data_IF_358018986094
#
_entry.id   IF_358018986094
#
_cell.length_a   1.000
_cell.length_b   1.000
_cell.length_c   1.000
_cell.angle_alpha   90.00
_cell.angle_beta   90.00
_cell.angle_gamma   90.00
#
_symmetry.space_group_name_H-M   'P 1'
#
loop_
_entity.id
_entity.type
_entity.pdbx_description
1 polymer ?
#
# COMPACT_ATOMS: atom_id res chain seq x y z
N UNK A 1 8.11 18.05 26.95
CA UNK A 1 8.21 16.70 25.95
C UNK A 1 7.56 15.35 25.40
N UNK A 2 6.87 15.31 24.63
CA UNK A 2 5.73 14.61 23.94
C UNK A 2 6.33 13.13 23.93
N UNK A 3 6.21 12.45 25.13
CA UNK A 3 6.54 11.10 24.99
C UNK A 3 5.85 10.51 23.46
N UNK A 4 6.92 10.13 23.29
CA UNK A 4 6.90 9.35 21.24
C UNK A 4 6.27 7.94 22.15
N UNK A 5 5.09 7.00 22.13
CA UNK A 5 5.04 5.85 22.76
C UNK A 5 5.25 5.16 21.75
N UNK A 6 6.32 4.36 21.28
CA UNK A 6 7.16 3.30 20.66
C UNK A 6 6.44 2.27 20.38
N UNK A 7 4.71 2.09 20.77
CA UNK A 7 3.76 1.65 20.18
C UNK A 7 3.25 2.07 19.27
N UNK A 8 3.26 1.82 17.70
CA UNK A 8 2.87 2.49 16.71
C UNK A 8 1.41 1.75 16.92
N UNK A 9 0.09 2.77 16.80
CA UNK A 9 -0.68 2.91 16.56
C UNK A 9 -1.44 1.91 15.65
N UNK A 10 -2.61 0.95 16.36
CA UNK A 10 -3.07 0.06 15.32
C UNK A 10 -4.70 1.11 14.49
N UNK A 11 -4.48 1.96 14.74
CA UNK A 11 -5.76 2.99 14.34
C UNK A 11 -4.89 4.53 13.33
N UNK A 12 -5.70 4.51 12.37
CA UNK A 12 -5.56 5.76 11.66
C UNK A 12 -5.99 6.90 12.63
N UNK A 13 -5.18 8.41 12.53
CA UNK A 13 -5.62 9.16 12.84
C UNK A 13 -7.20 9.90 13.42
N UNK A 14 -7.72 8.89 12.45
CA UNK A 14 -9.65 8.90 11.95
C UNK A 14 -10.12 7.94 12.82
N UNK A 15 -9.80 7.28 13.25
CA UNK A 15 -10.08 6.35 14.10
C UNK A 15 -10.09 4.87 13.38
N UNK A 16 -9.92 4.59 12.47
CA UNK A 16 -9.97 3.36 11.23
C UNK A 16 -8.73 2.30 11.61
N UNK A 17 -9.08 1.15 11.83
CA UNK A 17 -7.98 0.17 12.10
C UNK A 17 -7.33 0.24 10.84
N UNK A 18 -5.94 -0.28 11.25
CA UNK A 18 -5.14 -0.43 9.87
C UNK A 18 -5.18 -1.83 9.15
N UNK A 19 -5.63 -2.57 9.89
CA UNK A 19 -6.03 -4.09 9.93
C UNK A 19 -7.23 -4.34 8.48
N UNK A 20 -5.89 -4.90 7.68
CA UNK A 20 -7.13 -5.01 6.40
C UNK A 20 -7.59 -3.72 5.40
N UNK A 21 -6.74 -2.57 5.98
CA UNK A 21 -7.48 -1.19 5.51
C UNK A 21 -6.05 -0.41 4.57
N UNK A 22 -5.48 -1.08 4.09
CA UNK A 22 -4.52 -0.75 3.17
C UNK A 22 -4.51 0.19 2.59
N UNK A 23 -5.53 0.44 1.72
CA UNK A 23 -5.89 1.33 0.74
C UNK A 23 -6.17 2.98 1.44
N UNK A 24 -6.71 2.37 2.78
CA UNK A 24 -6.74 3.48 3.95
C UNK A 24 -5.12 4.64 4.26
N UNK A 25 -4.85 3.55 4.43
CA UNK A 25 -3.40 3.90 5.17
C UNK A 25 -2.56 4.40 4.03
N UNK A 26 -2.72 4.06 3.04
CA UNK A 26 -1.82 5.06 1.70
C UNK A 26 -2.42 6.28 1.36
N UNK A 27 -3.83 6.48 1.46
CA UNK A 27 -4.84 7.58 1.53
C UNK A 27 -3.87 8.16 2.56
N UNK A 28 -4.27 8.29 3.80
CA UNK A 28 -3.98 9.06 4.95
C UNK A 28 -1.97 9.31 4.81
N UNK A 29 -1.47 8.38 3.92
CA UNK A 29 0.40 8.54 4.28
C UNK A 29 0.85 9.40 2.67
N UNK A 30 -0.77 9.93 2.02
CA UNK A 30 -0.29 11.20 1.24
C UNK A 30 -1.12 12.23 1.59
N UNK A 31 -2.16 12.68 2.56
CA UNK A 31 -2.54 13.53 3.45
C UNK A 31 -4.42 13.79 3.03
N UNK A 32 -4.57 12.31 2.46
CA UNK A 32 -6.39 12.27 1.73
C UNK A 32 -6.71 11.68 3.33
N UNK A 33 -7.69 11.57 3.25
CA UNK A 33 -8.98 11.31 4.28
C UNK A 33 -9.39 9.62 3.68
N UNK A 34 -9.64 9.35 3.00
CA UNK A 34 -9.93 7.73 2.40
C UNK A 34 -9.37 7.75 0.50
N UNK A 35 -9.66 6.77 0.41
CA UNK A 35 -9.16 6.16 -1.06
C UNK A 35 -10.63 5.66 -1.05
N UNK A 36 -11.18 6.17 -2.25
CA UNK A 36 -12.64 6.29 -2.92
C UNK A 36 -12.62 4.25 -3.91
N UNK A 37 -11.48 3.77 -3.94
CA UNK A 37 -11.17 2.54 -4.60
C UNK A 37 -11.81 1.48 -3.16
N UNK A 38 -12.58 0.43 -3.70
CA UNK A 38 -13.21 -0.32 -2.62
C UNK A 38 -11.62 -1.23 -2.20
N UNK A 39 -11.02 -1.73 -3.09
CA UNK A 39 -9.64 -2.43 -2.74
C UNK A 39 -8.74 -2.37 -3.96
N UNK A 40 -7.36 -2.74 -3.35
CA UNK A 40 -6.30 -2.75 -4.05
C UNK A 40 -5.69 -2.83 -5.67
N UNK A 41 -7.16 -4.01 -6.13
CA UNK A 41 -7.00 -4.13 -6.92
C UNK A 41 -7.92 -3.08 -8.04
N UNK A 42 -9.11 -2.68 -7.31
CA UNK A 42 -10.04 -1.44 -8.02
C UNK A 42 -8.86 -0.67 -8.08
N UNK A 43 -7.80 0.49 -7.19
CA UNK A 43 -6.75 1.74 -7.53
C UNK A 43 -6.31 1.28 -8.47
N UNK A 44 -5.45 -0.18 -8.88
CA UNK A 44 -4.99 -0.32 -10.45
C UNK A 44 -5.33 -0.11 -11.27
N UNK A 45 -6.66 -1.24 -11.25
CA UNK A 45 -7.69 -1.30 -12.70
C UNK A 45 -8.59 0.08 -13.01
N UNK A 46 -9.03 0.81 -12.19
CA UNK A 46 -9.44 2.09 -12.42
C UNK A 46 -8.48 2.67 -13.00
N UNK A 47 -7.44 3.11 -12.71
CA UNK A 47 -5.97 3.89 -12.75
C UNK A 47 -5.81 3.75 -14.35
N UNK A 48 -5.56 4.55 -15.10
CA UNK A 48 -5.35 4.35 -16.91
C UNK A 48 -4.16 4.12 -17.01
N UNK A 49 -4.30 2.52 -17.84
CA UNK A 49 -2.39 1.96 -18.32
C UNK A 49 -1.59 2.64 -18.42
N UNK A 50 -1.83 3.71 -19.01
CA UNK A 50 -0.51 5.14 -19.17
C UNK A 50 0.15 5.16 -17.74
N UNK A 51 -0.40 5.36 -16.98
CA UNK A 51 -0.04 5.73 -15.61
C UNK A 51 0.61 3.92 -14.63
N UNK A 52 0.53 2.78 -15.17
CA UNK A 52 0.71 1.63 -14.30
C UNK A 52 1.76 1.14 -14.55
N UNK A 53 2.98 1.33 -14.58
CA UNK A 53 4.13 1.07 -13.98
C UNK A 53 4.42 -0.29 -13.80
N UNK A 54 4.80 -1.62 -14.95
CA UNK A 54 4.69 -2.85 -14.53
C UNK A 54 5.63 -3.83 -14.93
N UNK A 55 5.48 -5.24 -15.24
CA UNK A 55 6.34 -5.65 -15.56
C UNK A 55 8.17 -5.54 -14.85
N UNK A 56 8.94 -6.23 -15.47
CA UNK A 56 9.95 -6.82 -14.88
C UNK A 56 11.29 -5.35 -14.19
N UNK A 57 10.99 -4.60 -15.20
CA UNK A 57 11.59 -2.95 -14.67
C UNK A 57 11.33 -2.21 -13.68
N UNK A 58 9.67 -2.52 -13.16
CA UNK A 58 9.21 -1.73 -11.85
C UNK A 58 9.51 -2.49 -10.86
N UNK A 59 10.30 -3.64 -10.15
CA UNK A 59 10.52 -4.28 -8.70
C UNK A 59 11.49 -3.16 -8.10
N UNK A 60 11.88 -1.96 -8.69
CA UNK A 60 12.71 -0.63 -7.63
C UNK A 60 11.45 0.55 -8.09
N UNK A 61 10.47 0.44 -7.25
CA UNK A 61 9.70 1.81 -7.34
C UNK A 61 10.14 2.98 -7.08
N UNK A 62 9.62 4.15 -7.17
CA UNK A 62 9.89 5.40 -6.74
C UNK A 62 10.02 5.60 -5.72
N UNK A 63 10.50 6.30 -4.65
CA UNK A 63 9.60 6.79 -3.07
C UNK A 63 8.55 8.07 -3.43
N UNK A 64 7.88 7.20 -2.49
CA UNK A 64 6.40 8.01 -2.82
C UNK A 64 5.33 7.48 -3.79
N UNK A 65 5.91 6.35 -4.47
CA UNK A 65 5.03 5.95 -5.32
C UNK A 65 3.78 4.59 -4.15
N UNK A 66 3.06 4.68 -4.98
CA UNK A 66 1.65 3.47 -4.57
C UNK A 66 2.02 2.21 -5.23
N UNK A 67 2.47 0.90 -4.34
CA UNK A 67 3.01 -0.32 -5.17
C UNK A 67 1.75 -1.49 -4.99
N UNK A 68 0.79 -1.77 -5.57
CA UNK A 68 0.31 -2.71 -5.99
C UNK A 68 0.20 -4.19 -5.91
N UNK A 69 -0.49 -4.95 -5.54
CA UNK A 69 -0.56 -6.27 -5.44
C UNK A 69 -1.81 -6.49 -5.99
N UNK A 70 -2.46 -7.71 -6.76
CA UNK A 70 -3.34 -8.85 -6.77
C UNK A 70 -3.83 -9.91 -6.06
N UNK A 71 -5.11 -10.63 -5.83
CA UNK A 71 -5.40 -11.65 -5.11
C UNK A 71 -5.15 -11.98 -3.45
N UNK A 72 -4.88 -12.82 -3.20
CA UNK A 72 -5.29 -13.09 -1.61
C UNK A 72 -6.51 -13.70 -1.29
N UNK A 73 -7.00 -14.02 -0.10
CA UNK A 73 -8.16 -14.67 0.48
C UNK A 73 -9.67 -13.89 -0.35
N UNK A 74 -9.80 -12.82 -0.20
CA UNK A 74 -10.80 -11.77 -0.73
C UNK A 74 -10.93 -11.62 -2.42
N UNK A 75 -9.62 -11.52 -2.57
CA UNK A 75 -9.32 -10.93 -4.13
C UNK A 75 -8.75 -9.12 -4.26
N UNK A 76 -8.90 -8.82 -2.45
CA UNK A 76 -8.89 -7.35 -2.50
C UNK A 76 -7.60 -6.77 -2.62
N UNK A 77 -6.44 -7.78 -3.00
CA UNK A 77 -4.96 -7.15 -3.26
C UNK A 77 -4.80 -6.76 -1.93
N UNK A 78 -3.46 -5.83 -2.22
CA UNK A 78 -2.38 -5.09 -1.68
C UNK A 78 -1.98 -4.21 -2.36
N UNK A 79 -1.70 -3.16 -0.93
CA UNK A 79 -1.26 -1.88 -1.29
C UNK A 79 -0.63 -1.06 -0.63
N UNK A 80 0.37 -0.17 -0.70
CA UNK A 80 1.76 0.27 0.11
C UNK A 80 2.08 1.13 -0.87
N UNK A 81 3.10 2.19 0.05
CA UNK A 81 3.81 3.24 -0.41
C UNK A 81 5.59 3.00 -0.47
N UNK A 82 6.15 3.14 -1.61
CA UNK A 82 7.36 2.84 -2.01
C UNK A 82 8.21 3.51 -0.92
N UNK A 83 9.70 2.90 -0.47
CA UNK A 83 10.50 3.95 0.47
C UNK A 83 11.53 4.39 -0.71
N UNK A 84 11.80 3.88 -2.33
CA UNK A 84 12.76 4.17 -2.74
C UNK A 84 14.21 3.13 -3.17
N UNK A 85 13.91 1.88 -2.28
CA UNK A 85 15.20 1.15 -1.92
C UNK A 85 14.43 -0.62 -2.13
N UNK A 86 13.74 -0.68 -3.04
CA UNK A 86 13.35 -2.00 -3.29
C UNK A 86 12.03 -2.25 -2.10
N UNK A 87 11.81 -0.98 -1.23
CA UNK A 87 11.07 -1.85 0.02
C UNK A 87 9.93 -0.90 -0.02
N UNK A 88 8.94 -1.13 0.85
CA UNK A 88 7.29 -0.90 0.75
C UNK A 88 6.91 -0.63 2.32
N UNK A 89 6.36 0.47 2.57
CA UNK A 89 5.96 0.93 3.56
C UNK A 89 4.58 0.26 4.01
N UNK A 90 3.70 -0.44 4.19
CA UNK A 90 2.68 -1.29 4.43
C UNK A 90 1.92 -1.67 5.59
N UNK A 91 0.45 -1.96 5.86
CA UNK A 91 -0.05 -2.69 6.77
C UNK A 91 -0.03 -4.30 6.63
N UNK A 92 0.01 -4.60 7.79
CA UNK A 92 -0.12 -6.10 8.31
C UNK A 92 1.00 -7.02 7.70
N UNK A 93 1.72 -6.42 7.13
CA UNK A 93 3.12 -7.76 6.65
C UNK A 93 3.76 -8.44 7.68
N UNK A 94 4.28 -7.17 8.89
CA UNK A 94 4.77 -8.03 10.20
C UNK A 94 3.99 -8.39 11.43
N UNK A 95 3.19 -7.47 11.46
CA UNK A 95 2.05 -8.05 12.63
C UNK A 95 0.88 -7.38 12.19
N UNK A 96 -0.59 -7.96 11.97
CA UNK A 96 -1.60 -7.37 11.55
C UNK A 96 -2.14 -6.37 12.35
N UNK A 97 -2.46 -5.27 11.87
CA UNK A 97 -3.28 -3.85 12.48
C UNK A 97 -2.02 -3.07 12.59
N UNK A 98 -0.72 -3.23 11.85
CA UNK A 98 0.21 -2.41 12.15
C UNK A 98 0.90 -2.15 11.10
N UNK A 99 1.35 -0.71 10.69
CA UNK A 99 1.96 -0.43 9.69
C UNK A 99 3.95 -0.78 9.50
N UNK A 100 4.36 -1.70 9.21
CA UNK A 100 5.67 -1.82 8.99
C UNK A 100 6.40 -1.71 7.64
N UNK A 101 7.64 -1.98 7.52
CA UNK A 101 8.39 -1.82 6.50
C UNK A 101 9.32 -3.56 5.73
N UNK A 102 8.78 -3.46 4.81
CA UNK A 102 9.54 -5.10 4.36
C UNK A 102 9.76 -4.54 2.84
N UNK A 103 10.31 -5.87 2.00
CA UNK A 103 10.73 -5.60 0.64
C UNK A 103 9.43 -5.93 -0.46
N UNK A 104 9.56 -5.35 -1.29
CA UNK A 104 8.74 -5.57 -2.78
C UNK A 104 8.09 -6.47 -2.86
N UNK A 105 8.72 -7.77 -2.58
CA UNK A 105 8.08 -8.97 -2.66
C UNK A 105 8.38 -10.04 -2.03
N UNK A 106 7.80 -9.15 -0.57
CA UNK A 106 7.13 -9.68 0.61
C UNK A 106 5.82 -10.13 0.48
N UNK A 107 5.43 -9.38 -0.10
CA UNK A 107 3.81 -9.48 0.07
C UNK A 107 3.33 -11.04 -1.12
N UNK A 108 4.42 -11.07 -1.78
CA UNK A 108 4.50 -12.45 -2.47
C UNK A 108 4.73 -13.72 -2.15
N UNK A 109 5.75 -13.49 -1.43
CA UNK A 109 6.41 -14.54 -0.55
C UNK A 109 5.54 -15.15 0.84
N UNK A 110 4.36 -14.11 1.36
CA UNK A 110 4.00 -14.38 2.93
C UNK A 110 2.55 -14.63 2.35
N UNK A 111 2.16 -13.91 1.82
CA UNK A 111 0.45 -14.21 1.26
C UNK A 111 0.23 -14.93 0.11
N UNK A 112 0.87 -15.15 -0.83
CA UNK A 112 0.87 -15.32 -2.49
C UNK A 112 0.57 -14.51 -3.10
N UNK A 113 0.41 -12.82 -2.93
CA UNK A 113 -0.32 -11.79 -3.75
C UNK A 113 0.47 -12.24 -4.90
N UNK A 114 0.12 -11.66 -5.90
CA UNK A 114 1.03 -11.25 -7.64
C UNK A 114 1.06 -9.90 -7.72
N UNK A 115 2.48 -9.46 -7.43
CA UNK A 115 2.88 -7.95 -8.24
C UNK A 115 2.16 -7.75 -9.15
N UNK A 116 2.00 -6.49 -9.35
CA UNK A 116 1.33 -5.82 -10.42
C UNK A 116 2.64 -4.61 -11.07
N UNK A 117 2.43 -3.45 -10.37
CA UNK A 117 3.22 -2.77 -10.17
C UNK A 117 3.63 -1.49 -9.39
N UNK A 118 3.62 0.01 -9.83
CA UNK A 118 3.59 0.79 -9.20
C UNK A 118 2.81 1.86 -10.02
N UNK A 119 2.27 3.09 -9.16
CA UNK A 119 1.75 3.96 -9.76
C UNK A 119 2.28 5.54 -8.49
N UNK A 120 2.44 6.74 -9.23
CA UNK A 120 2.82 7.88 -8.69
C UNK A 120 0.99 8.39 -8.10
N UNK A 121 1.18 8.54 -6.60
CA UNK A 121 0.03 9.40 -5.48
C UNK A 121 -0.95 9.65 -6.46
N UNK A 122 0.04 10.92 -7.25
CA UNK A 122 -1.23 11.71 -7.81
C UNK A 122 -1.67 11.12 -9.06
N UNK A 123 -1.18 10.09 -9.83
CA UNK A 123 -1.95 9.55 -10.78
C UNK A 123 -2.56 8.44 -10.89
N UNK A 124 -2.82 7.63 -9.69
CA UNK A 124 -3.83 6.97 -8.96
C UNK A 124 -4.85 7.42 -9.53
N UNK A 125 -6.18 5.94 -9.46
CA UNK A 125 -7.78 6.63 -9.76
C UNK A 125 -8.48 7.34 -8.80
N UNK A 126 -7.70 8.32 -8.29
CA UNK A 126 -8.43 9.38 -7.38
C UNK A 126 -8.36 8.52 -5.83
N UNK A 127 -8.40 9.63 -5.24
CA UNK A 127 -8.62 9.30 -3.25
C UNK A 127 -9.70 9.52 -3.00
#
# INVERSE_FOLDING_TARGET
MRKWRASGSTKSPVGMSWLGHCAHAVAQAHGHYASVWPSAVNGWFWTPEKYRHNGKKAKVPPRGALVFYSGGSNGHGHVGVANGRGKVWQVDIDKPGHIGIADVDEPVRKWGLKYLGWIWADQVASW
#
